data_IF_195257793547
#
_entry.id   IF_195257793547
#
_cell.length_a   1.000
_cell.length_b   1.000
_cell.length_c   1.000
_cell.angle_alpha   90.00
_cell.angle_beta   90.00
_cell.angle_gamma   90.00
#
_symmetry.space_group_name_H-M   'P 1'
#
loop_
_entity.id
_entity.type
_entity.pdbx_description
1 polymer ?
#
# COMPACT_ATOMS: atom_id res chain seq x y z
N UNK A 1 10.71 -24.24 9.21
CA UNK A 1 9.50 -23.50 9.34
C UNK A 1 9.38 -21.68 8.69
N UNK A 2 8.87 -21.62 7.68
CA UNK A 2 9.14 -20.23 7.11
C UNK A 2 8.53 -19.37 7.75
N UNK A 3 8.68 -18.27 7.94
CA UNK A 3 8.35 -17.25 8.31
C UNK A 3 7.57 -16.24 7.37
N UNK A 4 6.07 -16.50 7.38
CA UNK A 4 6.03 -15.12 6.64
C UNK A 4 5.94 -13.69 6.56
N UNK A 5 5.96 -13.19 5.49
CA UNK A 5 6.46 -11.89 5.63
C UNK A 5 4.96 -10.99 6.26
N UNK A 6 4.32 -10.57 7.20
CA UNK A 6 3.11 -9.97 6.99
C UNK A 6 3.28 -8.74 6.05
N UNK A 7 1.54 -8.77 5.83
CA UNK A 7 1.10 -7.65 4.69
C UNK A 7 1.21 -6.41 5.52
N UNK A 8 1.53 -5.38 4.76
CA UNK A 8 1.83 -3.80 5.36
C UNK A 8 0.39 -3.42 5.74
N UNK A 9 0.42 -2.75 7.08
CA UNK A 9 -0.97 -2.50 7.09
C UNK A 9 -0.74 -0.43 7.25
N UNK A 10 -1.90 0.09 7.50
CA UNK A 10 -2.04 0.99 8.14
C UNK A 10 -1.92 1.69 9.21
N UNK A 11 -1.28 2.78 9.54
CA UNK A 11 -1.33 2.80 11.42
C UNK A 11 -2.54 2.01 12.40
N UNK A 12 -4.12 2.58 11.51
CA UNK A 12 -5.01 1.55 12.65
C UNK A 12 -5.05 0.53 12.59
N UNK A 13 -4.66 0.28 11.79
CA UNK A 13 -3.83 -1.65 11.53
C UNK A 13 -4.64 -2.63 10.30
N UNK A 14 -4.98 -1.70 9.55
CA UNK A 14 -5.92 -2.30 8.16
C UNK A 14 -4.90 -2.63 7.59
N UNK A 15 -5.45 -3.94 6.37
CA UNK A 15 -4.01 -4.54 5.87
C UNK A 15 -4.01 -3.52 4.70
N UNK A 16 -3.27 -2.98 4.35
CA UNK A 16 -2.90 -1.83 2.64
C UNK A 16 -3.45 -2.84 1.65
N UNK A 17 -4.39 -2.66 0.57
CA UNK A 17 -4.92 -3.41 0.04
C UNK A 17 -4.57 -2.55 -1.62
N UNK A 18 -4.57 -3.30 -2.96
CA UNK A 18 -4.49 -2.30 -3.83
C UNK A 18 -5.72 -2.00 -4.31
N UNK A 19 -6.07 -0.71 -4.77
CA UNK A 19 -6.81 -0.24 -5.14
C UNK A 19 -7.68 0.62 -4.13
N UNK A 20 -7.03 0.85 -2.47
CA UNK A 20 -7.13 1.64 -1.61
C UNK A 20 -7.11 3.22 -1.67
N UNK A 21 -8.35 3.71 -1.55
CA UNK A 21 -7.83 5.55 -1.39
C UNK A 21 -7.58 5.98 -0.18
N UNK A 22 -6.66 6.90 -0.65
CA UNK A 22 -5.72 6.77 0.93
C UNK A 22 -5.70 8.61 1.03
N UNK A 23 -5.51 9.07 2.14
CA UNK A 23 -4.52 10.45 2.18
C UNK A 23 -3.37 10.68 2.61
N UNK A 24 -2.51 11.13 1.58
CA UNK A 24 -1.11 10.67 2.30
C UNK A 24 -0.60 12.10 2.49
N UNK A 25 -0.60 12.43 3.34
CA UNK A 25 0.33 13.76 3.38
C UNK A 25 -0.60 15.05 3.19
N UNK A 26 -1.76 14.48 3.52
CA UNK A 26 -2.85 15.72 3.10
C UNK A 26 -3.28 15.76 1.92
N UNK A 27 -2.47 15.06 0.54
CA UNK A 27 -2.94 14.37 -0.47
C UNK A 27 -3.90 13.36 -0.84
N UNK A 28 -4.80 13.46 -1.70
CA UNK A 28 -5.49 11.88 -1.66
C UNK A 28 -4.73 11.05 -2.90
N UNK A 29 -4.70 9.87 -2.47
CA UNK A 29 -4.00 8.85 -3.74
C UNK A 29 -4.53 7.74 -3.69
N UNK A 30 -3.92 6.53 -4.34
CA UNK A 30 -4.55 5.27 -4.24
C UNK A 30 -3.58 4.46 -4.44
N UNK A 31 -3.56 3.37 -3.90
CA UNK A 31 -2.41 2.27 -3.43
C UNK A 31 -2.56 1.66 -5.13
N UNK A 32 -1.75 1.50 -5.27
CA UNK A 32 -1.32 0.76 -6.68
C UNK A 32 -1.09 -0.40 -6.88
N UNK A 33 -0.46 -0.37 -6.19
CA UNK A 33 0.15 -2.78 -5.62
C UNK A 33 0.87 -2.31 -4.46
N UNK A 34 1.21 -3.63 -3.56
CA UNK A 34 2.00 -3.62 -2.85
C UNK A 34 2.65 -4.37 -3.17
N UNK A 35 4.08 -4.62 -1.83
CA UNK A 35 5.37 -5.31 -2.93
C UNK A 35 5.39 -6.45 -1.49
N UNK A 36 4.94 -7.57 -2.17
CA UNK A 36 5.28 -8.63 -2.03
C UNK A 36 6.34 -9.97 -2.32
N UNK A 37 7.07 -10.41 -1.71
CA UNK A 37 8.12 -11.58 -2.40
C UNK A 37 7.77 -12.44 -3.43
N UNK A 38 6.54 -12.79 -2.98
CA UNK A 38 5.78 -14.20 -3.77
C UNK A 38 5.46 -13.49 -5.54
N UNK A 39 5.03 -12.15 -5.34
CA UNK A 39 4.01 -11.98 -6.37
C UNK A 39 5.83 -11.76 -7.54
N UNK A 40 6.06 -11.73 -8.93
CA UNK A 40 6.90 -11.81 -9.59
C UNK A 40 7.20 -9.92 -9.95
N UNK A 41 5.87 -9.11 -9.92
CA UNK A 41 5.92 -8.62 -10.71
C UNK A 41 6.04 -7.40 -9.69
N UNK A 42 5.99 -7.38 -8.20
CA UNK A 42 6.26 -6.32 -7.21
C UNK A 42 7.56 -7.03 -6.75
N UNK A 43 7.79 -8.41 -6.72
CA UNK A 43 9.11 -8.65 -5.83
C UNK A 43 10.43 -7.83 -6.13
N UNK A 44 10.68 -7.44 -7.02
CA UNK A 44 11.87 -6.22 -7.16
C UNK A 44 11.80 -4.92 -5.92
N UNK A 45 10.80 -4.57 -5.91
CA UNK A 45 10.45 -3.39 -5.00
C UNK A 45 10.85 -4.33 -3.78
N UNK A 46 10.33 -5.46 -3.16
CA UNK A 46 10.68 -6.02 -1.35
C UNK A 46 11.61 -6.03 -1.60
N UNK A 47 12.54 -6.70 -2.74
CA UNK A 47 14.01 -6.95 -2.56
C UNK A 47 14.83 -5.69 -2.32
N UNK A 48 14.32 -4.89 -3.12
CA UNK A 48 14.94 -3.40 -2.70
C UNK A 48 14.49 -2.78 -1.54
N UNK A 49 13.41 -2.28 -0.80
CA UNK A 49 13.03 -1.61 -0.12
C UNK A 49 12.12 -2.53 1.37
N UNK A 50 12.18 -3.71 1.08
CA UNK A 50 11.43 -4.71 1.94
C UNK A 50 9.64 -4.20 1.92
N UNK A 51 8.76 -4.49 2.71
CA UNK A 51 7.57 -4.86 2.66
C UNK A 51 7.12 -3.05 2.46
N UNK A 52 6.04 -3.13 1.71
CA UNK A 52 5.51 -1.72 1.29
C UNK A 52 4.39 -1.54 0.19
N UNK A 53 4.36 -0.41 0.30
CA UNK A 53 2.97 -0.08 -1.13
C UNK A 53 3.46 1.14 -1.95
N UNK A 54 3.01 1.12 -3.16
CA UNK A 54 3.39 2.25 -3.93
C UNK A 54 1.97 2.73 -4.08
N UNK A 55 2.09 4.30 -3.63
CA UNK A 55 1.44 4.85 -3.59
C UNK A 55 0.90 6.11 -4.59
N UNK A 56 -0.14 6.36 -5.90
CA UNK A 56 -0.58 7.21 -6.78
C UNK A 56 -1.07 8.39 -5.81
N UNK A 57 -0.34 9.51 -6.00
CA UNK A 57 -1.09 10.63 -5.38
C UNK A 57 -1.06 11.93 -6.83
N UNK A 58 -2.37 12.61 -6.90
CA UNK A 58 -2.64 13.21 -7.36
C UNK A 58 -1.08 14.50 -8.35
N UNK A 59 -0.80 14.86 -6.74
CA UNK A 59 0.05 15.90 -6.63
C UNK A 59 1.56 15.87 -6.99
N UNK A 60 1.65 14.43 -6.61
CA UNK A 60 3.26 13.87 -6.46
C UNK A 60 3.41 12.80 -7.62
N UNK A 61 2.43 12.56 -7.73
CA UNK A 61 2.79 11.19 -8.92
C UNK A 61 2.80 10.08 -7.92
N UNK A 62 4.16 8.73 -8.21
CA UNK A 62 4.19 7.73 -7.56
C UNK A 62 5.53 7.93 -6.68
N UNK A 63 5.04 7.46 -5.11
CA UNK A 63 5.45 7.63 -4.09
C UNK A 63 5.61 6.22 -3.11
N UNK A 64 6.95 5.11 -2.97
CA UNK A 64 6.98 4.15 -2.34
C UNK A 64 6.97 4.24 -0.76
N UNK A 65 6.20 3.66 0.05
CA UNK A 65 5.98 3.40 1.47
C UNK A 65 6.60 2.53 1.97
N UNK A 66 7.52 2.33 2.60
CA UNK A 66 7.48 0.82 3.47
C UNK A 66 7.10 1.15 5.02
N UNK A 67 7.05 1.79 5.51
CA UNK A 67 6.16 1.79 6.97
C UNK A 67 5.42 2.44 7.51
N UNK A 68 3.78 1.87 6.62
CA UNK A 68 3.19 2.79 6.74
C UNK A 68 2.30 2.51 7.78
N UNK A 69 2.31 1.23 8.51
CA UNK A 69 2.08 1.32 9.80
C UNK A 69 2.21 2.57 10.78
N UNK A 70 3.62 3.04 10.15
CA UNK A 70 4.36 4.12 11.51
C UNK A 70 4.18 5.43 10.93
N UNK A 71 3.19 5.75 9.79
CA UNK A 71 3.12 6.91 9.01
C UNK A 71 1.93 7.64 9.50
N UNK A 72 1.87 8.26 10.26
CA UNK A 72 0.77 9.17 10.75
C UNK A 72 -0.12 9.41 9.88
N UNK A 73 0.57 10.09 8.56
CA UNK A 73 0.34 10.96 7.43
C UNK A 73 -0.37 10.19 6.03
N UNK A 74 -0.17 8.77 6.37
CA UNK A 74 -1.14 7.53 5.61
C UNK A 74 -2.23 7.14 6.13
N UNK A 75 -3.30 7.36 5.86
CA UNK A 75 -5.14 7.18 6.24
C UNK A 75 -5.43 6.72 5.23
N UNK A 76 -6.65 5.19 5.24
CA UNK A 76 -7.10 4.82 4.82
C UNK A 76 -8.48 5.58 4.46
N UNK A 77 -8.92 6.23 3.41
CA UNK A 77 -10.18 6.83 3.20
C UNK A 77 -11.43 5.78 2.63
N UNK A 78 -10.95 5.18 1.78
CA UNK A 78 -12.46 3.71 1.58
C UNK A 78 -11.59 2.92 0.67
N UNK A 79 -11.85 2.23 0.63
CA UNK A 79 -11.44 0.53 0.26
C UNK A 79 -12.51 0.79 -1.35
N UNK A 80 -11.71 0.37 -2.39
CA UNK A 80 -12.28 0.30 -3.79
C UNK A 80 -12.96 -0.82 -3.53
N UNK A 81 -14.47 -0.70 -4.10
CA UNK A 81 -15.41 -1.72 -4.37
C UNK A 81 -15.00 -2.83 -5.32
N UNK A 82 -14.18 -3.96 -5.09
CA UNK A 82 -13.86 -4.67 -6.39
C UNK A 82 -15.04 -4.94 -7.21
N UNK A 83 -15.79 -5.09 -7.30
CA UNK A 83 -17.41 -5.65 -7.70
C UNK A 83 -17.86 -4.93 -7.39
N UNK A 84 -18.33 -4.55 -9.08
CA UNK A 84 -19.17 -3.72 -9.43
C UNK A 84 -20.41 -5.16 -9.15
N UNK A 85 -21.00 -4.91 -8.95
CA UNK A 85 -21.80 -5.78 -8.78
C UNK A 85 -22.90 -5.92 -9.70
N UNK A 86 -23.14 -5.39 -10.35
CA UNK A 86 -24.02 -5.59 -11.09
C UNK A 86 -23.80 -6.00 -11.58
#
# INVERSE_FOLDING_TARGET
MSQATPPPTYMSGEEIQPGDHVLYHGERGKIEFVAIPDDPVTKWYFEQYGSGCMILVSSFGRVFVTEGNQDEDLQLLSRSDPLPKN
#
